data_IF_639199508342
#
_entry.id   IF_639199508342
#
_cell.length_a   1.000
_cell.length_b   1.000
_cell.length_c   1.000
_cell.angle_alpha   90.00
_cell.angle_beta   90.00
_cell.angle_gamma   90.00
#
_symmetry.space_group_name_H-M   'P 1'
#
loop_
_entity.id
_entity.type
_entity.pdbx_description
1 polymer ?
#
# COMPACT_ATOMS: atom_id res chain seq x y z
N UNK A 1 24.35 -17.74 0.69
CA UNK A 1 22.64 -17.83 -0.02
C UNK A 1 22.87 -15.95 -0.47
N UNK A 2 22.06 -16.27 -1.91
CA UNK A 2 21.46 -14.83 -2.80
C UNK A 2 20.91 -14.17 -2.18
N UNK A 3 21.07 -13.01 -1.75
CA UNK A 3 20.47 -11.72 -1.19
C UNK A 3 19.51 -11.87 -1.60
N UNK A 4 19.18 -12.10 -3.16
CA UNK A 4 17.40 -12.49 -4.24
C UNK A 4 16.80 -13.17 -3.60
N UNK A 5 17.06 -14.60 -2.61
CA UNK A 5 16.15 -15.32 -1.91
C UNK A 5 15.38 -14.98 -0.50
N UNK A 6 15.39 -13.49 0.12
CA UNK A 6 14.93 -13.35 0.98
C UNK A 6 13.51 -13.36 0.82
N UNK A 7 12.85 -13.07 2.26
CA UNK A 7 11.49 -13.09 2.14
C UNK A 7 11.56 -11.99 2.82
N UNK A 8 10.64 -10.87 1.58
CA UNK A 8 10.11 -9.37 1.96
C UNK A 8 8.58 -9.07 2.21
N UNK A 9 9.00 -8.60 3.46
CA UNK A 9 7.27 -7.92 4.07
C UNK A 9 6.82 -7.49 2.94
N UNK A 10 5.46 -7.25 2.71
CA UNK A 10 4.41 -6.24 2.39
C UNK A 10 2.89 -6.00 2.66
N UNK A 11 3.30 -5.27 4.04
CA UNK A 11 2.48 -4.76 5.28
C UNK A 11 0.90 -4.18 4.75
N UNK A 12 -0.47 -5.21 4.42
CA UNK A 12 -1.57 -4.45 4.37
C UNK A 12 -1.86 -2.93 4.67
N UNK A 13 -2.60 -2.58 4.10
CA UNK A 13 -2.94 -1.02 5.31
C UNK A 13 -4.73 -0.83 4.95
N UNK A 14 -5.43 -0.42 6.21
CA UNK A 14 -6.69 0.02 6.12
C UNK A 14 -6.56 1.39 5.84
N UNK A 15 -7.93 2.24 5.30
CA UNK A 15 -7.84 3.83 5.29
C UNK A 15 -8.79 3.85 6.48
N UNK A 16 -8.54 4.10 7.86
CA UNK A 16 -9.72 4.33 8.98
C UNK A 16 -10.84 5.02 8.39
N UNK A 17 -10.90 5.81 7.06
CA UNK A 17 -11.61 6.70 6.62
C UNK A 17 -11.00 7.13 5.43
N UNK A 18 -12.53 7.37 4.65
CA UNK A 18 -12.12 7.92 2.80
C UNK A 18 -13.40 9.28 2.94
N UNK A 19 -12.84 10.59 2.29
CA UNK A 19 -13.51 11.45 2.04
C UNK A 19 -13.37 11.96 0.76
N UNK A 20 -14.01 11.81 -0.56
CA UNK A 20 -13.64 12.39 -1.73
C UNK A 20 -13.82 14.27 -2.07
N UNK A 21 -12.99 14.81 -1.80
CA UNK A 21 -12.93 16.43 -1.63
C UNK A 21 -12.71 17.16 -2.57
N UNK A 22 -12.46 16.56 -3.93
CA UNK A 22 -12.83 17.27 -5.28
C UNK A 22 -12.34 15.88 -6.60
N UNK A 23 -12.46 16.43 -7.79
CA UNK A 23 -11.78 15.97 -8.99
C UNK A 23 -10.83 16.78 -9.62
N UNK A 24 -9.66 16.05 -9.90
CA UNK A 24 -8.78 16.63 -10.39
C UNK A 24 -8.73 16.89 -11.63
N UNK A 25 -8.15 17.90 -12.77
CA UNK A 25 -8.02 18.10 -14.08
C UNK A 25 -7.56 16.57 -15.10
N UNK A 26 -6.45 15.80 -14.39
CA UNK A 26 -5.82 14.35 -14.57
C UNK A 26 -6.77 13.04 -14.59
N UNK A 27 -8.38 13.98 -13.95
CA UNK A 27 -9.07 12.44 -13.96
C UNK A 27 -9.65 11.99 -12.65
N UNK A 28 -8.42 12.04 -11.71
CA UNK A 28 -8.62 11.34 -10.16
C UNK A 28 -8.90 12.23 -9.67
N UNK A 29 -9.24 11.90 -7.86
CA UNK A 29 -9.77 12.63 -6.68
C UNK A 29 -9.04 12.96 -5.91
N UNK A 30 -9.20 14.18 -5.18
CA UNK A 30 -8.53 14.89 -4.15
C UNK A 30 -9.71 13.93 -2.92
N UNK A 31 -8.13 13.64 -2.02
CA UNK A 31 -8.76 12.47 -0.82
C UNK A 31 -8.35 13.22 0.26
N UNK A 32 -9.20 13.10 1.59
CA UNK A 32 -8.70 12.66 3.17
C UNK A 32 -8.63 11.50 3.25
N UNK A 33 -7.88 10.91 4.14
CA UNK A 33 -7.70 9.36 4.46
C UNK A 33 -6.86 9.46 5.98
N UNK A 34 -6.92 8.89 6.66
CA UNK A 34 -5.57 8.10 7.33
C UNK A 34 -5.48 6.44 7.27
N UNK A 35 -4.28 6.79 7.09
CA UNK A 35 -4.13 5.36 6.76
C UNK A 35 -3.04 4.43 7.89
N UNK A 36 -3.49 3.27 8.26
CA UNK A 36 -2.98 2.30 9.14
C UNK A 36 -2.18 1.34 8.06
N UNK A 37 -1.64 0.35 9.00
CA UNK A 37 -0.42 -0.66 8.64
C UNK A 37 -0.97 -1.27 9.85
N UNK A 38 -1.26 -2.72 8.76
CA UNK A 38 -1.75 -3.52 9.95
C UNK A 38 -0.87 -4.74 10.25
N UNK A 39 -0.97 -5.75 10.96
CA UNK A 39 -0.26 -7.02 11.64
C UNK A 39 -0.75 -7.46 10.13
N UNK A 40 -0.95 -7.80 8.66
CA UNK A 40 -1.33 -8.39 7.97
C UNK A 40 -0.59 -8.18 6.35
N UNK A 41 -0.42 -9.21 5.43
CA UNK A 41 -0.11 -8.74 4.14
C UNK A 41 1.01 -9.67 3.46
N UNK A 42 1.24 -9.60 2.41
CA UNK A 42 1.81 -10.51 1.37
C UNK A 42 3.26 -10.70 1.97
N UNK A 43 3.89 -11.79 1.50
CA UNK A 43 5.54 -12.32 1.59
C UNK A 43 6.05 -12.13 0.13
N UNK A 44 7.17 -11.72 0.33
CA UNK A 44 7.51 -11.21 -1.24
C UNK A 44 8.92 -11.79 -2.02
N UNK A 45 8.97 -12.77 -2.79
CA UNK A 45 10.05 -13.85 -3.15
C UNK A 45 10.78 -13.38 -4.26
N UNK A 46 11.92 -12.86 -4.65
CA UNK A 46 12.42 -12.31 -5.63
C UNK A 46 13.15 -13.11 -6.52
N UNK A 47 13.17 -13.47 -7.63
CA UNK A 47 14.56 -13.91 -8.45
C UNK A 47 15.04 -13.20 -9.91
N UNK A 48 16.15 -13.10 -10.06
CA UNK A 48 16.90 -12.93 -11.40
C UNK A 48 15.91 -12.89 -12.88
#
# INVERSE_FOLDING_TARGET
>A
MSDWERDFPAPAKLNLFLHVVGRRADGYHLLHTAFRLIDYGDTLRFAP
#
